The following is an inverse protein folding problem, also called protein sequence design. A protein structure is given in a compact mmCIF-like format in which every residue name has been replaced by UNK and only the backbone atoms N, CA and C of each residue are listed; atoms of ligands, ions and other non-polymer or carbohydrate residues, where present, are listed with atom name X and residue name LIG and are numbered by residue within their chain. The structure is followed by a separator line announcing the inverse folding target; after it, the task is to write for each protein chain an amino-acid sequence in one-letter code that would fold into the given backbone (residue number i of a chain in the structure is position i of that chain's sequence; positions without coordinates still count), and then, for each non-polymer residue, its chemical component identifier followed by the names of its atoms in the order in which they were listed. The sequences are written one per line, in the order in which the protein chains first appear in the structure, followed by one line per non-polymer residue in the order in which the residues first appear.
data_IF_411046161093
#
_entry.id   IF_411046161093
#
_cell.length_a   1.000
_cell.length_b   1.000
_cell.length_c   1.000
_cell.angle_alpha   90.00
_cell.angle_beta   90.00
_cell.angle_gamma   90.00
#
_symmetry.space_group_name_H-M   'P 1'
#
loop_
_entity.id
_entity.type
_entity.pdbx_description
1 polymer ?
#
# COMPACT_ATOMS: atom_id res chain seq x y z
N UNK A 1 17.55 -27.45 14.70
CA UNK A 1 15.99 -27.03 14.73
C UNK A 1 15.99 -26.47 16.16
N UNK A 2 14.76 -26.02 16.48
CA UNK A 2 14.15 -25.01 17.88
C UNK A 2 12.81 -24.95 17.44
N UNK A 3 12.05 -25.91 18.91
CA UNK A 3 11.35 -25.78 19.19
C UNK A 3 10.81 -25.53 20.32
N UNK A 4 10.03 -24.48 20.77
CA UNK A 4 9.64 -23.64 21.93
C UNK A 4 8.45 -23.71 22.45
N UNK A 5 7.87 -24.03 23.71
CA UNK A 5 6.56 -24.30 23.60
C UNK A 5 5.59 -22.28 23.88
N UNK A 6 6.48 -21.91 23.98
CA UNK A 6 6.02 -20.24 23.81
C UNK A 6 6.57 -19.46 22.69
N UNK A 7 8.36 -19.09 23.27
CA UNK A 7 9.15 -18.16 22.26
C UNK A 7 10.45 -18.63 22.31
N UNK A 8 11.26 -18.61 21.11
CA UNK A 8 12.53 -18.33 20.67
C UNK A 8 13.07 -17.23 20.15
N UNK A 9 14.30 -17.05 20.61
CA UNK A 9 15.12 -16.31 20.04
C UNK A 9 15.84 -16.61 19.76
N UNK A 10 16.69 -16.48 19.00
CA UNK A 10 18.32 -17.23 17.67
C UNK A 10 19.02 -15.80 17.79
N UNK A 11 19.98 -15.93 17.92
CA UNK A 11 21.25 -15.08 17.29
C UNK A 11 21.35 -14.82 16.00
N UNK A 12 21.67 -17.03 15.71
CA UNK A 12 22.26 -17.37 14.51
C UNK A 12 21.39 -19.01 14.45
N UNK A 13 20.06 -18.49 13.67
CA UNK A 13 19.40 -19.78 12.97
C UNK A 13 19.49 -20.54 11.65
N UNK A 14 19.90 -21.75 11.46
CA UNK A 14 20.11 -21.86 10.03
C UNK A 14 18.60 -23.29 9.29
N UNK A 15 18.08 -23.16 10.38
CA UNK A 15 16.98 -24.57 10.47
C UNK A 15 15.42 -23.83 10.45
N UNK A 16 14.42 -24.87 10.64
CA UNK A 16 13.25 -24.72 11.50
C UNK A 16 13.21 -24.36 12.63
N UNK A 17 12.47 -22.91 12.75
CA UNK A 17 11.76 -22.69 13.98
C UNK A 17 10.22 -22.96 14.32
N UNK A 18 10.06 -23.61 15.61
CA UNK A 18 8.44 -23.20 15.42
C UNK A 18 8.11 -23.19 17.32
N UNK A 19 7.57 -21.77 17.41
CA UNK A 19 7.39 -21.49 18.89
C UNK A 19 5.01 -21.55 18.51
N UNK A 20 4.62 -21.40 19.99
CA UNK A 20 2.91 -21.13 20.36
C UNK A 20 2.96 -19.64 19.58
N UNK A 21 3.63 -19.09 20.31
CA UNK A 21 3.73 -17.28 19.97
C UNK A 21 4.49 -16.72 19.18
N UNK A 22 5.97 -16.81 19.04
CA UNK A 22 6.57 -16.45 18.10
C UNK A 22 8.26 -16.83 18.08
N UNK A 23 9.06 -16.25 16.84
CA UNK A 23 10.51 -16.83 16.80
C UNK A 23 10.85 -15.16 16.39
N UNK A 24 11.98 -14.77 16.89
CA UNK A 24 12.93 -13.92 16.61
C UNK A 24 14.24 -14.28 16.37
N UNK A 25 14.80 -14.23 14.71
CA UNK A 25 16.06 -14.72 14.53
C UNK A 25 17.19 -13.21 14.64
N UNK A 26 17.61 -13.04 14.88
CA UNK A 26 18.60 -11.33 14.60
C UNK A 26 19.75 -11.98 14.03
N UNK A 27 20.55 -12.50 13.39
CA UNK A 27 21.45 -12.78 12.48
C UNK A 27 21.53 -13.76 11.49
N UNK A 28 20.67 -15.12 12.00
CA UNK A 28 19.91 -16.12 10.93
C UNK A 28 19.62 -16.50 10.23
N UNK A 29 19.16 -17.30 9.09
CA UNK A 29 19.17 -17.24 7.91
C UNK A 29 17.92 -18.55 7.66
N UNK A 30 17.10 -18.68 8.85
CA UNK A 30 15.90 -19.98 9.10
C UNK A 30 15.28 -20.10 7.90
N UNK A 31 15.44 -21.55 7.40
CA UNK A 31 14.62 -22.09 6.37
C UNK A 31 13.39 -21.77 6.61
N UNK A 32 12.57 -22.45 7.50
CA UNK A 32 11.41 -22.35 7.83
C UNK A 32 10.75 -21.83 9.27
N UNK A 33 9.96 -20.80 8.85
CA UNK A 33 9.34 -20.00 11.03
C UNK A 33 8.03 -20.12 10.90
N UNK A 34 7.24 -20.63 12.10
CA UNK A 34 5.84 -20.98 11.86
C UNK A 34 5.57 -20.79 13.59
N UNK A 35 4.73 -19.84 13.60
CA UNK A 35 4.05 -19.51 14.93
C UNK A 35 2.67 -18.93 14.57
N UNK A 36 1.91 -18.85 16.16
CA UNK A 36 0.34 -17.97 15.92
C UNK A 36 0.94 -16.59 15.95
N UNK A 37 1.36 -16.31 16.39
CA UNK A 37 1.23 -14.88 16.58
C UNK A 37 2.45 -14.04 15.41
N UNK A 38 4.15 -13.83 15.45
CA UNK A 38 4.17 -13.11 14.59
C UNK A 38 5.82 -14.25 14.54
N UNK A 39 6.27 -13.82 13.30
CA UNK A 39 8.12 -14.93 13.07
C UNK A 39 8.73 -13.05 12.89
N UNK A 40 9.79 -12.80 13.35
CA UNK A 40 11.08 -12.38 12.75
C UNK A 40 12.18 -12.71 12.75
N UNK A 41 12.63 -12.36 11.20
CA UNK A 41 14.25 -12.83 10.77
C UNK A 41 14.78 -11.67 10.29
N UNK A 42 16.09 -12.12 10.22
CA UNK A 42 16.71 -10.83 8.87
C UNK A 42 16.09 -11.40 8.00
N UNK A 43 17.14 -12.46 7.35
CA UNK A 43 16.90 -13.50 6.38
C UNK A 43 15.85 -14.90 6.41
N UNK A 44 14.77 -14.69 4.75
CA UNK A 44 14.21 -16.18 5.47
C UNK A 44 14.32 -17.08 3.46
N UNK A 45 14.72 -18.55 4.14
CA UNK A 45 14.91 -19.00 2.75
C UNK A 45 13.57 -19.49 2.36
N UNK A 46 12.68 -20.07 2.66
CA UNK A 46 11.65 -21.35 2.09
C UNK A 46 10.13 -20.46 2.55
N UNK A 47 10.03 -20.33 3.93
CA UNK A 47 9.05 -20.21 4.21
C UNK A 47 8.93 -19.42 5.99
N UNK A 48 8.00 -18.37 5.96
CA UNK A 48 7.16 -18.02 7.34
C UNK A 48 5.56 -17.65 7.15
N UNK A 49 5.08 -18.64 8.05
CA UNK A 49 3.56 -18.27 8.07
C UNK A 49 3.56 -18.29 10.13
N UNK A 50 3.89 -17.43 10.43
CA UNK A 50 2.32 -16.83 11.48
C UNK A 50 1.32 -16.60 11.26
N UNK A 51 0.07 -16.13 12.17
CA UNK A 51 -1.60 -16.12 11.75
C UNK A 51 -1.62 -14.32 11.64
N UNK A 52 -0.79 -13.53 12.33
CA UNK A 52 -0.78 -12.08 12.32
C UNK A 52 0.50 -11.45 11.52
N UNK A 53 1.54 -11.39 11.78
CA UNK A 53 2.58 -10.68 11.47
C UNK A 53 4.14 -10.77 11.56
N UNK A 54 4.55 -10.79 10.02
CA UNK A 54 6.04 -11.17 9.89
C UNK A 54 6.86 -10.73 9.43
N UNK A 55 7.88 -10.14 9.62
CA UNK A 55 9.01 -9.04 9.56
C UNK A 55 10.36 -9.96 9.17
N UNK A 56 10.40 -9.37 7.93
CA UNK A 56 12.38 -9.71 7.56
C UNK A 56 13.02 -8.52 6.80
N UNK A 57 14.16 -8.53 6.74
CA UNK A 57 15.14 -7.85 6.03
C UNK A 57 14.97 -8.33 4.25
N UNK A 58 15.48 -9.74 4.34
CA UNK A 58 15.63 -10.16 2.88
C UNK A 58 14.86 -11.63 2.97
N UNK A 59 13.45 -11.59 2.32
CA UNK A 59 12.53 -12.96 1.74
C UNK A 59 13.28 -13.63 0.32
N UNK A 60 13.75 -14.80 0.84
CA UNK A 60 13.54 -15.12 -0.25
C UNK A 60 12.43 -16.15 -1.02
N UNK A 61 11.86 -16.45 0.42
CA UNK A 61 10.96 -17.45 0.33
C UNK A 61 9.37 -16.38 -0.01
N UNK A 62 8.25 -17.58 0.77
CA UNK A 62 6.60 -17.16 1.31
C UNK A 62 6.94 -16.96 2.14
N UNK A 63 5.81 -15.44 3.07
CA UNK A 63 5.20 -15.26 3.72
C UNK A 63 3.64 -14.92 3.59
N UNK A 64 3.25 -15.77 4.84
CA UNK A 64 1.80 -15.90 5.00
C UNK A 64 1.59 -15.48 6.02
N UNK A 65 0.61 -14.35 6.44
CA UNK A 65 0.54 -13.61 7.49
C UNK A 65 -0.73 -12.73 6.85
N UNK A 66 -1.59 -12.33 7.67
CA UNK A 66 -2.14 -10.96 7.73
C UNK A 66 -1.63 -9.70 7.08
N UNK A 67 -0.15 -9.30 8.16
CA UNK A 67 0.67 -8.25 7.76
C UNK A 67 2.08 -8.79 7.47
N UNK A 68 3.21 -8.64 6.22
CA UNK A 68 3.88 -9.11 6.11
C UNK A 68 4.57 -8.03 5.78
N UNK A 69 5.80 -8.00 6.19
CA UNK A 69 7.03 -6.74 6.07
C UNK A 69 8.23 -7.29 5.35
N UNK A 70 9.43 -6.80 4.38
CA UNK A 70 10.25 -7.03 3.89
C UNK A 70 11.07 -5.59 3.20
N UNK A 71 12.26 -5.79 3.79
CA UNK A 71 13.11 -4.78 3.09
C UNK A 71 12.99 -5.30 1.57
N UNK A 72 13.39 -6.18 1.22
CA UNK A 72 13.86 -6.81 0.14
C UNK A 72 13.51 -8.30 -0.02
N UNK A 73 12.55 -8.15 -0.94
CA UNK A 73 11.73 -9.59 -1.05
C UNK A 73 12.05 -10.23 -2.58
N UNK A 74 12.47 -11.11 -2.64
CA UNK A 74 12.89 -11.85 -3.91
C UNK A 74 11.67 -13.01 -4.41
N UNK A 75 11.30 -13.74 -3.22
CA UNK A 75 10.42 -14.72 -2.80
C UNK A 75 8.55 -14.11 -3.24
N UNK A 76 7.81 -14.88 -1.82
CA UNK A 76 6.30 -13.72 -2.57
C UNK A 76 5.36 -13.68 -1.09
N UNK A 77 5.33 -12.97 -1.07
CA UNK A 77 3.65 -12.36 -0.01
C UNK A 77 2.16 -12.20 -0.04
N UNK A 78 1.83 -13.44 1.06
CA UNK A 78 0.73 -13.20 1.16
C UNK A 78 -0.42 -12.47 2.18
N UNK A 79 -0.92 -12.00 2.07
CA UNK A 79 -1.63 -11.46 3.47
C UNK A 79 -2.60 -10.62 2.85
N UNK A 80 -2.96 -10.01 4.30
CA UNK A 80 -4.33 -8.59 4.35
C UNK A 80 -3.16 -6.97 3.48
N UNK A 81 -2.44 -6.90 4.48
CA UNK A 81 -1.29 -5.55 4.17
C UNK A 81 -0.04 -6.86 3.81
N UNK A 82 0.78 -5.83 2.64
CA UNK A 82 2.24 -6.33 2.35
C UNK A 82 3.05 -4.92 2.16
N UNK A 83 4.02 -5.02 2.80
CA UNK A 83 4.64 -3.45 2.73
C UNK A 83 6.18 -4.21 2.68
N UNK A 84 6.96 -3.90 1.35
CA UNK A 84 8.04 -3.98 1.13
C UNK A 84 9.03 -2.51 0.48
N UNK A 85 10.13 -2.64 0.55
CA UNK A 85 10.98 -1.33 0.12
C UNK A 85 11.51 -1.96 -1.40
N UNK A 86 11.75 -2.79 -1.81
CA UNK A 86 12.12 -3.84 -2.82
C UNK A 86 11.75 -5.07 -2.93
N UNK A 87 11.02 -5.10 -4.36
CA UNK A 87 9.88 -6.24 -4.22
C UNK A 87 10.39 -7.00 -5.64
N UNK A 88 11.17 -8.12 -5.87
CA UNK A 88 11.54 -8.47 -7.46
C UNK A 88 10.18 -9.58 -7.85
N UNK A 89 9.59 -10.32 -6.60
CA UNK A 89 8.73 -11.61 -6.30
C UNK A 89 7.09 -11.20 -7.00
N UNK A 90 6.35 -12.20 -6.32
CA UNK A 90 4.73 -11.44 -6.06
C UNK A 90 4.30 -11.42 -4.49
N UNK A 91 3.40 -10.23 -4.45
CA UNK A 91 3.12 -9.51 -3.24
C UNK A 91 1.16 -9.81 -3.67
N UNK A 92 0.21 -10.47 -2.70
CA UNK A 92 -0.78 -10.21 -3.04
C UNK A 92 -1.92 -10.47 -2.04
N UNK A 93 -2.66 -9.07 -1.93
CA UNK A 93 -3.43 -8.35 -0.24
C UNK A 93 -3.89 -7.46 -1.06
N UNK A 94 -5.09 -7.14 0.08
CA UNK A 94 -5.94 -5.74 -0.10
C UNK A 94 -5.12 -4.53 -0.23
N UNK A 95 -3.63 -4.75 0.72
CA UNK A 95 -3.14 -3.45 0.75
C UNK A 95 -1.63 -4.19 0.49
N UNK A 96 -1.21 -3.55 -0.57
CA UNK A 96 0.66 -4.15 -1.16
C UNK A 96 0.84 -2.52 -1.59
N UNK A 97 1.97 -1.91 -0.33
CA UNK A 97 2.94 -0.71 -0.85
C UNK A 97 4.49 -1.52 -1.25
N UNK A 98 4.99 -0.93 -2.35
CA UNK A 98 6.55 -1.39 -2.57
C UNK A 98 6.95 -0.37 -2.82
N UNK A 99 7.77 0.38 -2.34
CA UNK A 99 8.53 1.63 -2.00
C UNK A 99 9.13 2.11 -3.72
N UNK A 100 9.76 0.75 -3.96
CA UNK A 100 10.53 0.99 -5.24
C UNK A 100 9.76 0.23 -6.33
N UNK A 101 8.15 0.00 -6.36
CA UNK A 101 7.78 -0.64 -6.75
C UNK A 101 6.54 0.50 -7.82
N UNK A 102 5.60 -0.31 -8.28
CA UNK A 102 4.98 0.39 -9.51
C UNK A 102 3.46 1.20 -8.83
N UNK A 103 4.01 2.35 -8.66
CA UNK A 103 2.91 3.23 -8.27
C UNK A 103 2.43 4.40 -8.68
N UNK A 104 1.41 4.77 -9.93
CA UNK A 104 0.86 5.51 -10.17
C UNK A 104 -0.63 6.53 -9.83
N UNK A 105 -0.31 7.74 -9.76
CA UNK A 105 -1.52 8.93 -9.73
C UNK A 105 -1.91 8.97 -10.73
N UNK A 106 -3.16 9.17 -11.15
CA UNK A 106 -4.17 9.41 -12.27
C UNK A 106 -5.32 10.57 -11.58
N UNK A 107 -4.65 11.35 -12.62
CA UNK A 107 -6.43 12.21 -12.51
C UNK A 107 -6.75 12.61 -13.81
N UNK A 108 -7.97 12.58 -13.75
CA UNK A 108 -9.18 12.56 -14.88
C UNK A 108 -10.00 13.22 -14.70
N UNK A 109 -10.62 14.10 -15.99
CA UNK A 109 -11.71 15.27 -15.87
C UNK A 109 -11.97 14.86 -17.23
N UNK A 110 -13.47 14.33 -17.61
CA UNK A 110 -14.39 13.99 -18.65
C UNK A 110 -15.19 15.26 -18.89
N UNK A 111 -15.54 15.01 -19.79
CA UNK A 111 -17.01 15.77 -20.32
C UNK A 111 -18.21 15.68 -19.70
N UNK A 112 -18.51 14.73 -19.40
CA UNK A 112 -19.74 14.69 -18.04
C UNK A 112 -19.41 15.28 -16.95
N UNK A 113 -18.15 16.42 -16.81
CA UNK A 113 -17.47 17.16 -15.51
C UNK A 113 -17.54 16.04 -14.58
N UNK A 114 -17.02 14.97 -14.69
CA UNK A 114 -16.37 13.92 -13.67
C UNK A 114 -15.05 13.96 -13.19
N UNK A 115 -14.97 14.35 -12.14
CA UNK A 115 -12.95 14.40 -11.81
C UNK A 115 -12.96 13.01 -11.17
N UNK A 116 -12.24 12.31 -11.30
CA UNK A 116 -11.71 11.41 -11.37
C UNK A 116 -9.92 11.11 -10.79
N UNK A 117 -9.93 10.82 -8.97
CA UNK A 117 -9.03 10.08 -8.52
C UNK A 117 -8.51 9.17 -8.50
N UNK A 118 -7.60 8.18 -9.14
CA UNK A 118 -7.11 7.40 -9.29
C UNK A 118 -6.00 6.92 -8.67
N UNK A 119 -5.46 5.91 -7.51
CA UNK A 119 -4.29 5.66 -6.91
C UNK A 119 -4.06 4.05 -7.09
N UNK A 120 -2.92 3.92 -7.73
CA UNK A 120 -2.44 2.09 -7.89
C UNK A 120 -1.18 2.00 -7.20
N UNK A 121 -1.36 1.30 -6.32
CA UNK A 121 0.25 0.81 -5.21
C UNK A 121 0.43 -0.65 -5.66
N UNK A 122 1.55 -0.88 -5.93
CA UNK A 122 2.13 -2.40 -5.38
C UNK A 122 3.02 -3.00 -6.44
N UNK A 123 3.18 -4.31 -7.13
CA UNK A 123 4.18 -4.51 -8.04
C UNK A 123 3.31 -4.20 -9.42
N UNK A 124 4.36 -4.02 -10.53
CA UNK A 124 3.55 -3.92 -11.97
C UNK A 124 2.85 -5.39 -12.32
N UNK A 125 3.30 -6.46 -11.62
CA UNK A 125 3.10 -7.90 -11.94
C UNK A 125 1.44 -8.04 -10.87
N UNK A 126 0.89 -7.46 -10.24
CA UNK A 126 -0.31 -7.23 -8.89
C UNK A 126 -0.12 -5.70 -8.32
N UNK A 127 -1.21 -4.90 -8.56
CA UNK A 127 -1.02 -3.59 -7.99
C UNK A 127 -2.78 -3.74 -7.53
N UNK A 128 -3.01 -3.01 -6.50
CA UNK A 128 -4.44 -2.48 -6.02
C UNK A 128 -4.18 -1.34 -6.58
N UNK A 129 -5.65 -0.81 -6.99
CA UNK A 129 -6.35 0.31 -7.22
C UNK A 129 -7.27 0.49 -6.98
N UNK A 130 -7.41 1.99 -6.03
CA UNK A 130 -8.12 3.27 -5.66
C UNK A 130 -8.44 4.00 -6.05
N UNK A 131 -9.67 4.07 -6.77
CA UNK A 131 -10.41 5.32 -7.40
C UNK A 131 -11.66 5.87 -6.40
N UNK A 132 -11.49 6.76 -6.79
CA UNK A 132 -12.18 7.86 -6.13
C UNK A 132 -13.01 9.23 -7.19
N UNK A 133 -13.95 9.70 -6.89
CA UNK A 133 -14.27 11.12 -7.63
C UNK A 133 -15.98 11.47 -7.24
N UNK A 134 -15.89 12.95 -7.82
CA UNK A 134 -17.12 13.33 -8.12
C UNK A 134 -17.29 14.30 -9.10
N UNK A 135 -18.80 13.52 -9.40
CA UNK A 135 -19.93 14.70 -10.31
C UNK A 135 -20.23 15.29 -9.63
N UNK A 136 -19.98 16.40 -10.50
CA UNK A 136 -20.75 17.75 -10.00
C UNK A 136 -21.42 18.23 -11.32
N UNK A 137 -22.57 17.15 -11.21
CA UNK A 137 -24.02 17.81 -12.12
C UNK A 137 -24.58 19.44 -11.27
N UNK A 138 -25.45 19.43 -12.02
CA UNK A 138 -25.41 21.47 -11.44
C UNK A 138 -26.64 21.17 -10.53
N UNK A 139 -27.55 19.76 -10.01
CA UNK A 139 -28.38 19.97 -9.13
C UNK A 139 -27.82 19.12 -7.89
N UNK A 140 -27.25 17.84 -8.36
CA UNK A 140 -26.61 16.79 -7.16
C UNK A 140 -25.20 16.43 -7.28
N UNK A 141 -24.36 16.41 -6.09
CA UNK A 141 -22.80 16.02 -6.21
C UNK A 141 -23.01 14.43 -6.26
N UNK A 142 -22.49 13.90 -6.97
CA UNK A 142 -22.02 12.20 -6.66
C UNK A 142 -20.75 11.65 -6.42
N UNK A 143 -21.12 11.25 -5.70
CA UNK A 143 -19.54 10.58 -4.97
C UNK A 143 -19.82 9.07 -5.42
N UNK A 144 -18.77 8.87 -6.08
CA UNK A 144 -17.71 7.83 -5.86
C UNK A 144 -16.77 6.96 -5.63
N UNK A 145 -16.36 5.68 -4.89
CA UNK A 145 -15.30 5.28 -4.52
C UNK A 145 -15.28 3.38 -5.29
N UNK A 146 -14.02 3.17 -5.67
CA UNK A 146 -13.66 2.14 -5.87
C UNK A 146 -13.09 1.47 -5.57
N UNK A 147 -12.39 0.01 -5.82
CA UNK A 147 -11.50 -1.08 -5.41
C UNK A 147 -11.02 -1.72 -6.84
N UNK A 148 -10.10 -1.95 -7.23
CA UNK A 148 -9.62 -3.05 -7.62
C UNK A 148 -8.47 -3.72 -7.91
N UNK A 149 -7.76 -4.43 -8.93
CA UNK A 149 -6.65 -5.21 -9.01
C UNK A 149 -6.41 -4.90 -10.45
N UNK A 150 -4.83 -4.80 -10.62
CA UNK A 150 -4.19 -5.08 -11.97
C UNK A 150 -3.25 -5.49 -12.17
N UNK A 151 -2.78 -5.66 -13.56
CA UNK A 151 -1.51 -6.63 -13.78
C UNK A 151 -0.88 -5.42 -15.12
N UNK A 152 0.26 -5.39 -15.18
CA UNK A 152 0.75 -4.50 -16.02
C UNK A 152 2.44 -5.65 -16.76
N UNK A 153 2.10 -6.13 -17.70
CA UNK A 153 3.06 -6.86 -18.78
C UNK A 153 3.65 -6.09 -19.62
N UNK A 154 4.70 -5.93 -19.39
CA UNK A 154 5.36 -5.16 -20.63
C UNK A 154 5.60 -6.36 -21.94
N UNK A 155 5.02 -5.93 -23.31
CA UNK A 155 5.14 -6.73 -24.26
C UNK A 155 6.33 -5.64 -25.22
N UNK A 156 7.68 -6.43 -24.91
CA UNK A 156 8.38 -6.18 -25.85
C UNK A 156 9.44 -4.42 -25.01
N UNK A 157 10.22 -3.66 -25.81
CA UNK A 157 10.67 -2.36 -25.44
C UNK A 157 9.99 -1.48 -25.13
N UNK A 158 8.92 -1.35 -25.94
CA UNK A 158 8.28 -0.07 -26.41
C UNK A 158 6.54 -0.10 -25.77
N UNK A 159 6.24 -1.63 -25.10
CA UNK A 159 4.74 -1.59 -25.20
C UNK A 159 4.55 -1.94 -24.03
N UNK A 160 3.24 -1.76 -23.19
CA UNK A 160 3.14 -2.35 -21.92
C UNK A 160 1.63 -2.11 -21.67
N UNK A 161 1.07 -3.70 -21.45
CA UNK A 161 -0.45 -4.15 -21.64
C UNK A 161 -0.83 -4.12 -19.64
N UNK A 162 -1.96 -3.00 -19.81
CA UNK A 162 -2.23 -2.83 -18.25
C UNK A 162 -3.69 -3.70 -18.83
N UNK A 163 -3.64 -5.02 -17.74
CA UNK A 163 -4.94 -5.12 -17.09
C UNK A 163 -6.37 -4.55 -16.20
N UNK A 164 -6.69 -4.08 -15.97
CA UNK A 164 -7.29 -3.66 -14.72
C UNK A 164 -8.71 -3.75 -14.59
N UNK A 165 -9.23 -4.72 -13.36
CA UNK A 165 -10.30 -5.19 -12.95
C UNK A 165 -10.52 -4.12 -11.96
N UNK A 166 -11.96 -3.31 -11.57
CA UNK A 166 -12.26 -2.06 -10.97
C UNK A 166 -13.92 -2.80 -10.68
N UNK A 167 -14.38 -2.36 -8.99
CA UNK A 167 -15.18 -2.24 -8.77
C UNK A 167 -15.84 -1.12 -8.51
N UNK A 168 -16.64 -0.22 -8.70
CA UNK A 168 -16.77 0.97 -8.58
C UNK A 168 -18.26 1.29 -7.57
N UNK A 169 -18.82 1.74 -6.62
CA UNK A 169 -20.01 2.23 -5.94
C UNK A 169 -20.52 3.48 -5.98
N UNK A 170 -21.42 3.91 -6.53
CA UNK A 170 -22.01 5.44 -6.37
C UNK A 170 -23.09 5.48 -5.44
N UNK A 171 -22.45 6.96 -5.06
CA UNK A 171 -23.65 7.40 -3.82
C UNK A 171 -24.72 8.24 -4.43
N UNK A 172 -25.65 8.02 -5.06
CA UNK A 172 -26.54 8.52 -5.56
C UNK A 172 -27.35 9.63 -4.57
N UNK A 173 -27.53 9.21 -3.13
CA UNK A 173 -27.80 9.55 -2.00
C UNK A 173 -27.51 10.18 -0.66
N UNK A 174 -26.63 11.03 -0.93
CA UNK A 174 -26.52 11.49 0.19
C UNK A 174 -26.64 12.96 0.59
N UNK A 175 -27.79 12.76 1.96
CA UNK A 175 -28.00 13.98 2.55
C UNK A 175 -26.94 14.70 3.52
N UNK A 176 -25.55 14.11 3.48
CA UNK A 176 -24.81 14.49 4.07
C UNK A 176 -23.95 15.78 3.41
N UNK A 177 -24.07 15.47 2.20
CA UNK A 177 -23.33 16.27 1.23
C UNK A 177 -23.92 17.55 0.17
N UNK A 178 -25.33 17.35 0.74
CA UNK A 178 -26.52 18.00 -0.12
C UNK A 178 -26.42 19.65 0.27
N UNK A 179 -25.65 19.44 1.69
CA UNK A 179 -25.44 21.06 2.17
C UNK A 179 -24.30 21.27 1.58
N UNK A 180 -23.21 20.84 1.37
CA UNK A 180 -21.49 20.86 1.17
C UNK A 180 -21.31 21.69 -0.67
N UNK A 181 -21.25 22.84 -0.61
CA UNK A 181 -21.01 23.14 -2.05
C UNK A 181 -19.28 23.63 -1.84
N UNK A 182 -18.34 23.23 -2.83
CA UNK A 182 -17.03 23.65 -3.37
C UNK A 182 -17.01 25.05 -3.85
N UNK A 183 -17.06 26.15 -2.36
CA UNK A 183 -16.91 27.44 -3.19
C UNK A 183 -15.79 27.91 -3.81
N UNK A 184 -14.42 27.48 -3.75
CA UNK A 184 -13.47 27.81 -3.91
C UNK A 184 -12.35 26.58 -4.01
N UNK A 185 -11.31 26.19 -4.70
CA UNK A 185 -10.27 25.75 -4.92
C UNK A 185 -9.11 26.48 -5.84
N UNK A 186 -8.18 27.06 -4.43
CA UNK A 186 -7.04 27.74 -4.79
C UNK A 186 -6.18 27.17 -4.37
N UNK A 187 -5.26 27.10 -5.86
CA UNK A 187 -3.64 26.33 -5.63
C UNK A 187 -2.80 27.20 -5.63
N UNK A 188 -1.51 27.58 -4.75
CA UNK A 188 -0.97 28.46 -4.57
C UNK A 188 0.56 27.57 -4.16
N UNK A 189 1.50 29.07 -3.95
CA UNK A 189 2.94 28.76 -3.44
C UNK A 189 2.99 29.67 -2.58
N UNK A 190 3.20 29.08 -0.93
CA UNK A 190 3.36 29.82 0.36
C UNK A 190 4.66 29.73 0.71
N UNK A 191 5.36 30.85 0.97
CA UNK A 191 6.50 30.99 1.55
C UNK A 191 6.81 30.81 2.65
N UNK A 192 7.80 29.63 3.25
CA UNK A 192 7.19 29.15 4.64
C UNK A 192 8.60 29.81 4.94
N UNK A 193 8.38 30.09 6.54
CA UNK A 193 9.77 31.33 7.15
C UNK A 193 10.91 30.13 7.38
N UNK A 194 12.16 30.38 7.43
CA UNK A 194 13.09 29.38 7.81
C UNK A 194 12.91 28.65 9.45
N UNK A 195 12.82 27.43 9.40
CA UNK A 195 12.91 26.55 10.29
C UNK A 195 13.85 26.59 10.83
N UNK A 196 13.89 26.86 12.77
CA UNK A 196 14.84 26.96 13.58
C UNK A 196 16.58 26.15 13.09
N UNK A 197 17.23 27.10 12.90
CA UNK A 197 18.45 26.34 12.69
C UNK A 197 18.54 26.25 11.06
N UNK A 198 17.90 26.75 10.38
CA UNK A 198 17.88 26.97 8.40
C UNK A 198 17.92 28.36 8.39
N UNK A 199 18.33 29.02 7.60
CA UNK A 199 18.91 30.82 7.09
C UNK A 199 18.61 30.98 5.69
N UNK A 200 17.56 29.83 5.04
CA UNK A 200 16.21 30.61 3.49
C UNK A 200 15.31 30.08 4.18
N UNK A 201 14.08 30.60 3.53
CA UNK A 201 12.81 30.37 3.32
C UNK A 201 12.92 29.42 2.19
N UNK A 202 11.72 28.68 2.28
CA UNK A 202 11.31 27.64 1.39
C UNK A 202 9.98 28.07 0.78
N UNK A 203 9.53 28.10 -1.07
CA UNK A 203 8.21 27.45 -1.09
C UNK A 203 7.84 26.20 -1.33
N UNK A 204 6.79 26.52 -0.77
CA UNK A 204 5.92 25.47 -0.66
C UNK A 204 4.48 25.00 -1.21
N UNK A 205 3.90 24.24 -1.84
CA UNK A 205 2.99 24.26 -2.90
C UNK A 205 1.56 24.29 -1.31
N UNK A 206 0.74 24.53 -2.02
CA UNK A 206 -0.45 24.91 -0.85
C UNK A 206 -1.56 24.78 -1.61
N UNK A 207 -2.84 24.02 -1.14
CA UNK A 207 -3.66 23.62 -1.91
C UNK A 207 -4.67 23.83 -1.30
N UNK A 208 -6.10 24.75 -1.31
CA UNK A 208 -7.00 25.46 -0.26
C UNK A 208 -8.10 24.78 -1.14
N UNK A 209 -9.04 23.82 -0.04
CA UNK A 209 -10.27 23.58 -0.73
C UNK A 209 -11.13 24.41 0.55
N UNK A 210 -12.01 25.38 -0.02
CA UNK A 210 -13.09 25.93 0.81
C UNK A 210 -14.37 25.49 0.61
N UNK A 211 -14.66 24.67 1.19
CA UNK A 211 -16.86 24.44 1.17
C UNK A 211 -17.30 25.58 1.94
N UNK A 212 -18.46 25.59 1.98
CA UNK A 212 -19.75 26.46 2.18
C UNK A 212 -20.88 25.55 2.50
N UNK A 213 -21.27 26.04 3.67
CA UNK A 213 -22.22 25.29 4.07
C UNK A 213 -24.04 25.85 3.69
N UNK A 214 -24.79 25.50 2.77
CA UNK A 214 -26.27 26.05 2.82
C UNK A 214 -26.67 26.13 4.17
N UNK A 215 -27.80 27.08 4.29
CA UNK A 215 -28.34 27.29 5.49
C UNK A 215 -29.60 26.60 5.18
#
# INVERSE_FOLDING_TARGET
MQVSAIYNVADESNGLQIAAVGNRDCYGNPILQTAFIFNVANEVQLLQCPALYNRCIVNHGLQLGLINISDSCRGGQIGFINVSEVNSGFAAGFFTVVKNGYRSIEFSYNDLNNIVFCFKSGLPKFYNIINTGISPDRSDLRLFIGYGLGTSTSMGKKWMLNCDLTCSHVFEHNSFVKDLKVSKIAIGTAEMPPREGENKSRMVSTMEITLSKKA
#
